data_IF_300459170281
#
_entry.id   IF_300459170281
#
_cell.length_a   1.000
_cell.length_b   1.000
_cell.length_c   1.000
_cell.angle_alpha   90.00
_cell.angle_beta   90.00
_cell.angle_gamma   90.00
#
_symmetry.space_group_name_H-M   'P 1'
#
loop_
_entity.id
_entity.type
_entity.pdbx_description
1 polymer ?
#
# COMPACT_ATOMS: atom_id res chain seq x y z
N UNK A 1 7.88 -11.69 0.04
CA UNK A 1 8.76 -10.75 -0.53
C UNK A 1 9.60 -10.76 0.04
N UNK A 2 11.06 -10.08 -0.92
CA UNK A 2 12.21 -10.26 -0.37
C UNK A 2 12.82 -9.39 0.39
N UNK A 3 13.69 -9.21 1.43
CA UNK A 3 14.26 -9.06 2.37
C UNK A 3 15.41 -8.05 1.69
N UNK A 4 14.94 -6.64 2.15
CA UNK A 4 16.18 -5.30 2.05
C UNK A 4 17.43 -6.26 1.76
N UNK A 5 18.44 -5.65 0.95
CA UNK A 5 19.65 -5.61 0.40
C UNK A 5 20.52 -5.12 1.07
N UNK A 6 21.97 -4.99 1.45
CA UNK A 6 23.07 -3.64 1.84
C UNK A 6 23.35 -3.24 0.64
N UNK A 7 23.66 -4.03 -0.55
CA UNK A 7 24.33 -3.67 -1.81
C UNK A 7 23.35 -4.84 -2.53
N UNK A 8 22.56 -3.69 -3.46
CA UNK A 8 22.41 -3.86 -4.55
C UNK A 8 23.05 -3.87 -6.41
N UNK A 9 23.40 -4.64 -7.20
CA UNK A 9 24.06 -4.34 -8.35
C UNK A 9 23.11 -4.14 -9.28
N UNK A 10 23.58 -3.48 -10.67
CA UNK A 10 22.63 -3.13 -11.57
C UNK A 10 23.47 -2.27 -12.11
N UNK A 11 23.48 -2.90 -13.54
CA UNK A 11 24.67 -2.80 -14.93
C UNK A 11 24.06 -2.15 -15.65
N UNK A 12 22.42 -1.53 -15.62
CA UNK A 12 21.80 -0.55 -16.64
C UNK A 12 20.44 -1.69 -17.68
N UNK A 13 20.29 -2.66 -16.99
CA UNK A 13 18.73 -3.60 -17.32
C UNK A 13 17.74 -3.02 -17.32
N UNK A 14 17.13 -3.28 -18.09
CA UNK A 14 15.11 -2.61 -17.69
C UNK A 14 14.81 -3.77 -17.45
N UNK A 15 14.15 -3.63 -15.91
CA UNK A 15 13.25 -4.95 -15.43
C UNK A 15 12.05 -4.69 -15.75
N UNK A 16 11.45 -5.91 -16.67
CA UNK A 16 10.01 -5.97 -17.01
C UNK A 16 9.07 -5.34 -15.86
N UNK A 17 9.27 -5.86 -14.63
CA UNK A 17 8.55 -5.47 -13.33
C UNK A 17 9.22 -5.56 -12.23
N UNK A 18 9.13 -5.07 -10.77
CA UNK A 18 9.39 -5.19 -9.80
C UNK A 18 10.01 -6.78 -8.91
N UNK A 19 9.55 -7.76 -10.57
CA UNK A 19 9.57 -9.22 -9.58
C UNK A 19 8.68 -9.85 -8.93
N UNK A 20 8.25 -10.73 -8.14
CA UNK A 20 7.14 -11.62 -8.10
C UNK A 20 7.72 -11.62 -6.01
N UNK A 21 8.56 -11.50 -5.81
CA UNK A 21 8.83 -10.74 -4.26
C UNK A 21 9.43 -9.31 -4.20
N UNK A 22 9.30 -8.59 -5.27
CA UNK A 22 9.84 -7.15 -5.25
C UNK A 22 11.41 -7.28 -4.85
N UNK A 23 11.80 -8.58 -5.57
CA UNK A 23 13.62 -8.47 -5.79
C UNK A 23 14.05 -7.04 -6.58
N UNK A 24 13.41 -6.94 -7.47
CA UNK A 24 14.11 -5.85 -8.87
C UNK A 24 13.38 -4.42 -8.45
N UNK A 25 12.43 -3.91 -7.77
CA UNK A 25 11.91 -2.97 -6.60
C UNK A 25 13.37 -1.74 -7.06
N UNK A 26 14.45 -1.60 -6.45
CA UNK A 26 15.24 -0.79 -6.69
C UNK A 26 16.10 -0.65 -7.98
N UNK A 27 16.21 -1.78 -8.68
CA UNK A 27 16.41 -1.73 -10.16
C UNK A 27 15.65 -1.17 -10.96
N UNK A 28 14.37 -1.01 -10.67
CA UNK A 28 13.69 -0.48 -11.39
C UNK A 28 13.48 1.19 -11.04
N UNK A 29 13.88 1.03 -10.10
CA UNK A 29 14.31 2.86 -9.35
C UNK A 29 15.30 3.49 -10.35
N UNK A 30 16.42 2.92 -10.89
CA UNK A 30 17.82 3.10 -11.30
C UNK A 30 17.08 3.20 -12.75
N UNK A 31 16.79 2.18 -13.42
CA UNK A 31 16.39 1.96 -14.62
C UNK A 31 15.15 3.03 -15.35
N UNK A 32 14.26 3.57 -14.21
CA UNK A 32 13.58 4.83 -15.07
C UNK A 32 13.73 6.03 -14.50
N UNK A 33 14.99 6.10 -13.72
CA UNK A 33 15.51 7.58 -13.69
C UNK A 33 17.08 7.51 -14.41
N UNK A 34 17.75 6.45 -14.91
CA UNK A 34 18.51 6.65 -16.48
C UNK A 34 17.54 6.90 -17.55
N UNK A 35 16.46 6.20 -17.94
CA UNK A 35 15.44 6.79 -19.11
C UNK A 35 15.00 8.12 -18.43
N UNK A 36 15.24 8.45 -17.43
CA UNK A 36 14.98 10.36 -17.76
C UNK A 36 13.00 10.22 -16.99
N UNK A 37 12.21 8.81 -16.68
CA UNK A 37 10.98 8.99 -16.43
C UNK A 37 10.78 9.72 -15.04
N UNK A 38 9.26 10.35 -15.83
CA UNK A 38 8.81 11.62 -14.62
C UNK A 38 7.02 11.57 -14.91
N UNK A 39 6.81 11.46 -13.41
CA UNK A 39 5.30 10.99 -13.15
C UNK A 39 4.72 12.20 -12.71
N UNK A 40 3.12 12.12 -12.67
CA UNK A 40 2.85 13.09 -11.59
C UNK A 40 1.68 12.44 -11.10
N UNK A 41 0.96 12.81 -10.19
CA UNK A 41 -0.08 12.06 -9.01
C UNK A 41 -1.71 12.15 -9.73
N UNK A 42 -1.73 13.24 -10.77
CA UNK A 42 -2.44 13.25 -11.95
C UNK A 42 -2.95 14.72 -12.32
N UNK A 43 -4.00 14.95 -13.38
CA UNK A 43 -3.99 15.90 -13.61
C UNK A 43 -3.53 17.44 -13.35
N UNK A 44 -2.89 18.10 -13.93
CA UNK A 44 -2.42 19.27 -13.34
C UNK A 44 -1.52 19.40 -12.30
N UNK A 45 -0.81 18.25 -12.14
CA UNK A 45 -0.16 17.98 -10.99
C UNK A 45 1.72 18.27 -11.49
N UNK A 46 2.87 18.44 -10.88
CA UNK A 46 3.98 18.63 -11.17
C UNK A 46 4.57 17.27 -12.09
N UNK A 47 5.06 17.28 -13.10
CA UNK A 47 6.14 16.31 -13.24
C UNK A 47 7.29 15.96 -12.12
N UNK A 48 7.31 14.92 -11.90
CA UNK A 48 8.56 14.74 -10.93
C UNK A 48 9.52 13.58 -11.64
N UNK A 49 11.14 13.45 -11.20
CA UNK A 49 11.29 12.14 -11.71
C UNK A 49 11.04 11.01 -10.75
N UNK A 50 11.05 9.50 -11.50
CA UNK A 50 10.32 8.96 -10.86
C UNK A 50 11.40 8.46 -9.74
N UNK A 51 12.69 9.11 -9.18
CA UNK A 51 13.30 8.25 -7.54
C UNK A 51 12.53 9.33 -6.94
N UNK A 52 12.95 10.87 -7.11
CA UNK A 52 12.21 11.62 -6.21
C UNK A 52 10.78 11.68 -6.22
N UNK A 53 9.92 10.78 -7.30
CA UNK A 53 7.98 10.32 -7.11
C UNK A 53 8.19 9.52 -6.08
N UNK A 54 8.92 8.54 -5.93
CA UNK A 54 8.35 7.65 -5.04
C UNK A 54 9.64 7.84 -3.88
N UNK A 55 10.60 8.44 -3.22
CA UNK A 55 11.12 9.41 -2.20
C UNK A 55 9.80 10.06 -1.72
N UNK A 56 8.51 10.99 -1.81
CA UNK A 56 7.87 11.56 -1.74
C UNK A 56 6.74 10.64 -1.36
N UNK A 57 6.96 9.50 -1.61
CA UNK A 57 5.36 9.04 -1.45
C UNK A 57 5.68 8.00 -0.13
N UNK A 58 6.94 7.43 0.03
CA UNK A 58 7.20 7.08 0.91
C UNK A 58 7.51 7.90 2.15
N UNK A 59 7.66 9.62 1.90
CA UNK A 59 7.83 10.86 3.35
C UNK A 59 6.06 10.71 3.35
N UNK A 60 5.25 10.46 2.55
CA UNK A 60 3.54 11.36 2.65
C UNK A 60 2.72 10.22 3.44
N UNK A 61 3.53 8.55 2.86
CA UNK A 61 3.06 7.64 4.21
C UNK A 61 3.44 7.58 5.63
N UNK A 62 4.39 8.50 6.28
CA UNK A 62 4.85 8.79 7.33
C UNK A 62 5.62 7.85 7.70
N UNK A 63 6.47 6.94 6.50
CA UNK A 63 7.65 5.97 6.89
C UNK A 63 8.45 6.39 7.30
N UNK A 64 9.51 7.02 6.41
CA UNK A 64 10.38 7.72 6.26
C UNK A 64 10.28 9.10 5.86
N UNK A 65 11.35 10.01 6.12
CA UNK A 65 11.39 11.50 5.88
C UNK A 65 12.37 11.26 4.49
N UNK A 66 13.09 10.64 4.27
CA UNK A 66 14.19 10.82 3.14
C UNK A 66 14.46 9.50 2.58
N UNK A 67 14.38 8.89 1.30
CA UNK A 67 14.56 7.51 0.86
C UNK A 67 15.79 8.03 -0.43
N UNK A 68 16.92 7.68 -0.70
CA UNK A 68 17.78 7.62 -1.77
C UNK A 68 18.32 6.38 -1.88
N UNK A 69 18.49 6.11 -3.54
CA UNK A 69 19.50 4.90 -4.23
C UNK A 69 20.63 5.56 -4.71
N UNK A 70 21.88 5.42 -4.27
CA UNK A 70 23.14 6.09 -4.58
C UNK A 70 23.86 5.01 -4.90
N UNK A 71 24.90 5.14 -5.45
CA UNK A 71 26.47 4.55 -5.66
C UNK A 71 27.20 4.34 -4.30
N UNK A 72 27.40 3.21 -4.10
CA UNK A 72 28.29 3.10 -3.06
C UNK A 72 29.75 3.50 -3.83
N UNK A 73 30.49 3.69 -4.56
CA UNK A 73 31.24 4.58 -5.00
C UNK A 73 31.26 5.05 -6.38
N UNK A 74 32.00 6.33 -6.82
CA UNK A 74 31.73 6.69 -8.38
C UNK A 74 32.26 5.63 -9.19
N UNK A 75 31.56 5.94 -10.17
CA UNK A 75 31.72 4.36 -11.58
C UNK A 75 31.02 3.15 -11.15
N UNK A 76 31.32 2.83 -10.06
CA UNK A 76 30.98 1.51 -10.04
C UNK A 76 29.34 1.13 -10.09
N UNK A 77 28.75 0.23 -10.30
CA UNK A 77 27.48 -0.79 -10.64
C UNK A 77 26.84 -1.29 -9.43
N UNK A 78 27.44 -0.79 -8.24
CA UNK A 78 27.03 -1.20 -7.09
C UNK A 78 26.25 -0.06 -6.39
N UNK A 79 25.20 -0.44 -5.35
CA UNK A 79 24.35 0.92 -5.15
C UNK A 79 23.95 0.36 -3.53
N UNK A 80 23.56 1.35 -3.02
CA UNK A 80 22.70 1.24 -1.94
C UNK A 80 21.69 2.33 -1.31
N UNK A 81 20.70 1.60 -1.15
CA UNK A 81 19.39 2.42 -0.43
C UNK A 81 19.72 3.27 1.17
N UNK A 82 19.93 4.52 1.16
CA UNK A 82 20.09 5.03 2.57
C UNK A 82 18.35 5.96 2.35
N UNK A 83 18.09 5.86 3.98
CA UNK A 83 16.71 6.71 4.33
C UNK A 83 17.07 7.21 5.88
N UNK A 84 16.69 8.35 5.91
CA UNK A 84 16.15 9.30 7.34
C UNK A 84 14.67 8.87 7.76
N UNK A 85 14.62 8.08 9.13
CA UNK A 85 13.56 8.08 9.78
C UNK A 85 12.78 9.19 10.05
N UNK A 86 13.47 10.72 10.13
CA UNK A 86 12.86 11.85 10.69
C UNK A 86 14.17 13.20 10.42
N UNK A 87 13.52 13.98 10.25
CA UNK A 87 14.40 15.14 9.76
C UNK A 87 15.55 15.14 10.87
N UNK A 88 15.37 14.90 11.32
CA UNK A 88 16.88 14.93 12.66
C UNK A 88 17.96 13.38 12.74
N UNK A 89 17.38 12.51 12.49
CA UNK A 89 17.88 11.52 12.10
C UNK A 89 19.20 11.26 11.13
N UNK A 90 20.35 10.65 11.49
CA UNK A 90 21.11 10.27 10.79
C UNK A 90 20.92 9.36 9.57
N UNK A 91 21.41 8.94 8.38
CA UNK A 91 21.04 8.43 7.19
C UNK A 91 21.58 6.91 7.86
N UNK A 92 20.96 6.04 7.55
CA UNK A 92 20.86 4.72 7.68
C UNK A 92 20.41 3.78 6.28
N UNK A 93 21.18 2.95 6.37
CA UNK A 93 20.72 1.74 5.26
C UNK A 93 19.41 1.53 5.69
N UNK A 94 18.40 0.71 4.37
CA UNK A 94 17.62 0.01 4.37
C UNK A 94 16.89 -0.68 5.09
N UNK A 95 18.45 -1.35 5.58
CA UNK A 95 18.63 -2.72 6.00
C UNK A 95 18.26 -2.37 7.96
N UNK A 96 18.84 -1.39 7.95
CA UNK A 96 18.87 -1.03 9.39
C UNK A 96 17.95 -0.43 10.12
N UNK A 97 16.40 0.05 9.04
CA UNK A 97 15.35 0.37 9.30
C UNK A 97 14.33 -0.73 9.50
N UNK A 98 13.17 -0.61 10.19
CA UNK A 98 12.21 -1.49 10.41
C UNK A 98 11.60 -1.91 8.96
N UNK A 99 11.02 -2.94 9.14
CA UNK A 99 10.18 -3.45 8.00
C UNK A 99 9.20 -2.82 7.19
N UNK A 100 8.89 -2.15 7.26
CA UNK A 100 7.84 -1.02 6.86
C UNK A 100 8.12 -0.92 5.54
N UNK A 101 9.32 0.15 5.32
CA UNK A 101 10.20 0.56 3.93
C UNK A 101 10.31 -0.95 3.03
N UNK A 102 10.52 -1.80 3.46
CA UNK A 102 11.05 -3.02 2.40
C UNK A 102 9.77 -3.41 2.45
N UNK A 103 8.62 -3.45 2.83
CA UNK A 103 7.46 -3.88 3.01
C UNK A 103 6.46 -2.98 1.39
N UNK A 104 6.81 -1.81 1.95
CA UNK A 104 5.70 -0.98 0.87
C UNK A 104 6.43 -0.63 -0.33
N UNK A 105 7.82 -0.54 -0.12
CA UNK A 105 8.92 -0.31 -1.22
C UNK A 105 8.04 -1.10 -2.88
N UNK A 106 7.85 -2.18 -2.50
CA UNK A 106 8.06 -3.19 -4.04
C UNK A 106 6.63 -2.76 -4.42
N UNK A 107 5.24 -2.48 -3.64
CA UNK A 107 3.97 -2.41 -4.24
C UNK A 107 4.37 -0.98 -4.78
N UNK A 108 4.66 -0.02 -3.97
CA UNK A 108 4.72 1.24 -4.47
C UNK A 108 5.21 1.56 -5.54
N UNK A 109 6.55 0.88 -6.06
CA UNK A 109 7.31 1.07 -7.21
C UNK A 109 6.85 0.29 -8.18
N UNK A 110 6.11 -1.06 -7.60
CA UNK A 110 5.30 -1.34 -9.30
C UNK A 110 4.08 -0.96 -9.50
N UNK A 111 3.47 -0.39 -9.02
CA UNK A 111 2.14 0.47 -9.11
C UNK A 111 2.63 1.91 -9.94
N UNK A 112 3.41 2.15 -10.00
CA UNK A 112 4.11 3.48 -10.78
C UNK A 112 4.73 2.99 -12.11
N UNK A 113 5.97 2.12 -11.88
CA UNK A 113 6.86 1.60 -13.12
C UNK A 113 6.60 0.36 -14.08
N UNK A 114 4.77 -0.37 -13.74
CA UNK A 114 4.95 -1.01 -14.64
C UNK A 114 4.50 -0.15 -16.37
N UNK A 115 4.33 -0.53 -17.42
CA UNK A 115 4.22 -0.14 -18.87
C UNK A 115 2.72 0.61 -18.44
N UNK A 116 2.34 1.68 -19.62
CA UNK A 116 1.28 2.07 -19.90
C UNK A 116 0.12 0.90 -20.35
N UNK A 117 -1.11 1.01 -20.05
CA UNK A 117 -2.05 -0.17 -20.65
C UNK A 117 -1.63 -1.00 -19.81
N UNK A 118 -0.97 -1.43 -19.07
CA UNK A 118 -0.78 -2.93 -17.78
C UNK A 118 -2.00 -2.89 -17.16
N UNK A 119 -2.28 -4.22 -16.28
CA UNK A 119 -3.10 -4.44 -15.49
C UNK A 119 -1.80 -5.53 -14.61
N UNK A 120 -2.33 -4.63 -13.55
CA UNK A 120 -1.55 -5.36 -12.08
C UNK A 120 -2.26 -6.13 -11.17
N UNK A 121 -1.55 -7.13 -10.68
CA UNK A 121 -2.29 -7.94 -9.86
C UNK A 121 -1.31 -7.78 -8.43
N UNK A 122 -1.86 -7.58 -7.08
CA UNK A 122 -1.01 -7.74 -5.72
C UNK A 122 -1.51 -8.49 -5.18
N UNK A 123 -1.45 -9.60 -4.41
CA UNK A 123 -1.52 -9.68 -3.04
C UNK A 123 -1.72 -9.79 -1.93
N UNK A 124 -2.13 -8.82 -1.19
CA UNK A 124 -2.31 -8.30 0.29
C UNK A 124 -0.72 -7.55 0.70
N UNK A 125 -0.90 -6.30 -0.80
CA UNK A 125 -0.18 -5.40 -0.95
C UNK A 125 0.35 -5.13 0.75
N UNK A 126 -0.78 -4.78 1.76
CA UNK A 126 -1.09 -3.92 3.08
C UNK A 126 0.02 -5.24 4.23
N UNK A 127 0.09 -6.34 3.77
CA UNK A 127 0.45 -6.98 5.01
C UNK A 127 2.09 -6.92 5.86
N UNK A 128 1.84 -6.44 7.15
CA UNK A 128 2.81 -5.85 7.90
C UNK A 128 2.80 -4.58 7.93
N UNK A 129 1.91 -3.66 7.39
CA UNK A 129 1.77 -2.36 7.74
C UNK A 129 1.12 -2.09 8.62
N UNK A 130 1.75 -0.63 9.41
CA UNK A 130 0.79 -0.50 10.47
C UNK A 130 -0.60 0.12 9.95
N UNK A 131 -1.83 0.33 10.65
CA UNK A 131 -3.42 0.13 9.90
C UNK A 131 -3.01 1.56 9.19
N UNK A 132 -2.68 2.67 10.04
CA UNK A 132 -2.51 3.86 9.16
C UNK A 132 -1.92 3.79 7.66
N UNK A 133 -0.49 3.08 7.44
CA UNK A 133 -0.20 3.14 6.07
C UNK A 133 -0.97 2.40 5.37
N UNK A 134 -1.49 1.00 6.12
CA UNK A 134 -2.77 0.30 4.85
C UNK A 134 -4.11 1.01 4.54
N UNK A 135 -4.45 2.05 5.00
CA UNK A 135 -5.66 2.69 4.40
C UNK A 135 -4.76 3.72 3.38
N UNK A 136 -3.21 4.70 3.63
CA UNK A 136 -3.15 5.43 2.90
C UNK A 136 -2.54 4.81 1.55
N UNK A 137 -2.53 3.53 1.68
CA UNK A 137 -2.03 2.58 0.21
C UNK A 137 -3.45 2.91 -0.50
N UNK A 138 -4.52 2.96 -0.14
CA UNK A 138 -5.65 2.95 -1.30
C UNK A 138 -5.10 4.32 -1.65
N UNK A 139 -5.06 5.29 -1.22
CA UNK A 139 -4.28 6.32 -1.91
C UNK A 139 -3.22 6.60 -2.96
N UNK A 140 -2.25 5.45 -2.45
CA UNK A 140 -1.38 5.19 -3.59
C UNK A 140 -1.83 4.41 -4.95
N UNK A 141 -2.89 3.62 -4.69
CA UNK A 141 -3.12 2.72 -5.52
C UNK A 141 -4.00 3.66 -6.78
N UNK A 142 -5.16 4.33 -5.71
CA UNK A 142 -6.13 5.69 -6.63
C UNK A 142 -5.53 6.74 -7.59
N UNK A 143 -3.65 6.88 -7.25
CA UNK A 143 -3.10 7.63 -7.47
C UNK A 143 -2.48 7.26 -8.90
N UNK A 144 -2.20 5.87 -8.74
CA UNK A 144 -1.64 5.09 -9.64
C UNK A 144 -1.97 5.00 -10.85
N UNK A 145 -3.83 4.88 -10.85
CA UNK A 145 -4.76 4.68 -11.78
C UNK A 145 -4.85 5.95 -12.33
N UNK A 146 -4.41 7.43 -12.01
CA UNK A 146 -4.79 8.62 -12.05
C UNK A 146 -3.30 9.05 -12.67
N UNK A 147 -2.15 8.22 -12.29
CA UNK A 147 -0.90 9.00 -12.47
C UNK A 147 -0.59 9.37 -14.29
N UNK A 148 -0.03 10.55 -14.22
CA UNK A 148 0.24 10.36 -15.89
C UNK A 148 1.86 10.51 -15.74
N UNK A 149 2.44 9.87 -17.38
CA UNK A 149 3.74 9.61 -17.35
C UNK A 149 4.16 10.94 -18.41
N UNK A 150 4.89 11.65 -18.38
CA UNK A 150 5.12 12.92 -19.33
C UNK A 150 3.76 13.47 -19.67
N UNK A 151 3.12 13.91 -18.87
CA UNK A 151 1.45 14.48 -19.19
C UNK A 151 0.71 13.44 -20.30
N UNK A 152 0.82 12.10 -20.18
CA UNK A 152 0.07 11.02 -21.20
C UNK A 152 -0.52 10.09 -19.87
N UNK A 153 -1.87 9.94 -20.21
CA UNK A 153 -2.62 8.36 -19.68
C UNK A 153 -1.54 7.32 -19.36
N UNK A 154 -1.58 6.77 -18.42
CA UNK A 154 -1.44 5.66 -18.12
C UNK A 154 -2.18 4.28 -18.37
N UNK A 155 -3.33 4.73 -17.71
CA UNK A 155 -4.62 4.00 -18.47
C UNK A 155 -3.99 2.37 -17.25
N UNK A 156 -3.85 2.01 -16.02
CA UNK A 156 -3.29 0.92 -15.54
C UNK A 156 -4.53 0.79 -14.80
N UNK A 157 -4.61 -0.69 -14.60
CA UNK A 157 -5.47 -1.26 -13.70
C UNK A 157 -4.64 -2.34 -12.98
N UNK A 158 -5.38 -1.81 -11.54
CA UNK A 158 -5.05 -2.56 -10.28
C UNK A 158 -6.11 -3.47 -9.78
N UNK A 159 -5.67 -5.19 -9.73
CA UNK A 159 -6.13 -5.86 -9.16
C UNK A 159 -5.43 -6.61 -7.76
N UNK A 160 -6.22 -5.89 -6.77
CA UNK A 160 -5.96 -6.43 -5.05
C UNK A 160 -6.61 -7.22 -4.42
N UNK A 161 -5.62 -8.03 -4.15
CA UNK A 161 -6.51 -8.95 -3.05
C UNK A 161 -5.91 -8.27 -1.61
N UNK A 162 -6.66 -8.14 -0.26
CA UNK A 162 -6.49 -7.23 0.61
C UNK A 162 -7.66 -8.07 1.83
N UNK A 163 -7.32 -7.73 2.95
CA UNK A 163 -7.86 -8.58 3.98
C UNK A 163 -8.13 -6.64 4.85
N UNK A 164 -7.52 -5.90 4.40
CA UNK A 164 -7.69 -4.42 5.30
C UNK A 164 -8.60 -3.74 4.99
N UNK A 165 -9.51 -4.01 6.57
CA UNK A 165 -10.31 -2.80 6.73
C UNK A 165 -9.96 -1.30 6.16
N UNK A 166 -8.91 -0.89 7.00
CA UNK A 166 -8.50 0.17 7.16
C UNK A 166 -8.24 1.13 5.32
N UNK A 167 -7.38 -0.04 4.67
CA UNK A 167 -8.04 -0.03 3.07
C UNK A 167 -8.98 0.49 2.85
N UNK A 168 -9.95 -0.39 2.90
CA UNK A 168 -11.38 -0.41 2.07
C UNK A 168 -12.11 0.78 2.67
N UNK A 169 -12.48 1.08 3.84
CA UNK A 169 -12.64 2.38 4.72
C UNK A 169 -11.78 3.75 3.89
N UNK A 170 -11.11 4.17 3.89
CA UNK A 170 -9.96 5.00 2.96
C UNK A 170 -10.49 5.00 1.71
N UNK A 171 -10.62 3.85 1.04
CA UNK A 171 -11.47 3.77 -0.12
C UNK A 171 -12.85 4.27 -0.35
N UNK A 172 -13.25 3.80 0.57
CA UNK A 172 -14.96 4.24 0.29
C UNK A 172 -14.84 5.89 0.68
N UNK A 173 -14.26 6.62 1.34
CA UNK A 173 -13.47 7.70 1.93
C UNK A 173 -13.23 8.57 0.80
N UNK A 174 -12.42 8.12 -0.18
CA UNK A 174 -12.15 8.82 -1.58
C UNK A 174 -13.02 8.80 -2.16
N UNK A 175 -14.12 7.79 -2.29
CA UNK A 175 -15.53 7.98 -3.12
C UNK A 175 -16.07 8.70 -2.43
N UNK A 176 -16.43 8.78 -1.58
CA UNK A 176 -17.41 9.88 -1.18
C UNK A 176 -17.18 11.24 -1.10
N UNK A 177 -15.61 11.52 -0.89
CA UNK A 177 -14.41 13.09 -1.52
C UNK A 177 -14.41 13.21 -3.01
N UNK A 178 -15.19 12.22 -3.68
CA UNK A 178 -15.10 12.12 -5.27
C UNK A 178 -13.56 12.45 -5.47
N UNK A 179 -12.89 11.77 -5.06
CA UNK A 179 -11.52 11.42 -5.61
C UNK A 179 -10.76 10.66 -6.37
N UNK A 180 -12.50 9.53 -6.48
CA UNK A 180 -12.83 8.74 -7.48
C UNK A 180 -14.39 8.18 -7.79
N UNK A 181 -14.50 8.08 -8.77
CA UNK A 181 -15.39 7.65 -8.87
C UNK A 181 -16.03 5.95 -8.91
N UNK A 182 -17.60 5.84 -8.28
CA UNK A 182 -17.59 4.34 -8.38
C UNK A 182 -17.78 3.39 -9.63
N UNK A 183 -17.23 3.92 -10.69
CA UNK A 183 -17.75 3.79 -11.93
C UNK A 183 -16.05 3.04 -12.23
N UNK A 184 -15.29 3.32 -11.68
CA UNK A 184 -13.53 3.41 -11.56
C UNK A 184 -13.41 2.47 -10.55
N UNK A 185 -13.97 1.65 -9.73
CA UNK A 185 -14.09 0.58 -8.97
C UNK A 185 -14.94 -0.67 -8.48
N UNK A 186 -14.29 -1.63 -8.69
CA UNK A 186 -15.02 -3.35 -8.19
C UNK A 186 -14.72 -3.78 -7.17
N UNK A 187 -15.42 -4.16 -6.29
CA UNK A 187 -15.30 -4.59 -4.94
C UNK A 187 -15.95 -5.91 -5.13
N UNK A 188 -15.60 -7.12 -5.02
CA UNK A 188 -15.64 -8.12 -4.96
C UNK A 188 -15.11 -9.43 -3.51
N UNK A 189 -16.53 -10.10 -3.01
CA UNK A 189 -16.07 -10.54 -1.44
C UNK A 189 -15.75 -11.86 -2.17
N UNK A 190 -14.67 -12.79 -1.37
CA UNK A 190 -14.69 -13.49 -1.86
C UNK A 190 -15.28 -14.74 -1.09
N UNK A 191 -16.33 -15.27 -1.10
CA UNK A 191 -16.96 -16.68 0.05
C UNK A 191 -16.62 -17.97 -0.43
N UNK A 192 -16.45 -18.84 0.57
CA UNK A 192 -16.32 -20.37 0.18
C UNK A 192 -17.95 -20.63 0.18
N UNK A 193 -18.12 -21.30 -0.72
CA UNK A 193 -19.30 -22.16 -1.06
C UNK A 193 -19.31 -23.53 -1.42
N UNK A 194 -19.09 -24.23 -0.20
CA UNK A 194 -18.89 -25.62 0.09
C UNK A 194 -17.44 -26.31 -0.96
N UNK A 195 -17.24 -26.71 -1.79
CA UNK A 195 -16.04 -26.93 -2.43
C UNK A 195 -14.81 -26.11 -3.14
N UNK A 196 -15.87 -24.74 -3.65
CA UNK A 196 -15.58 -23.92 -4.26
C UNK A 196 -15.47 -22.63 -3.79
N UNK A 197 -14.78 -21.67 -4.73
CA UNK A 197 -14.97 -20.09 -3.98
C UNK A 197 -15.82 -19.44 -4.48
N UNK A 198 -16.85 -18.61 -4.65
CA UNK A 198 -17.49 -17.88 -5.13
C UNK A 198 -17.34 -15.89 -5.05
N UNK A 199 -17.23 -15.48 -5.94
CA UNK A 199 -17.18 -13.88 -5.74
C UNK A 199 -18.47 -13.24 -6.09
N UNK A 200 -18.55 -12.58 -5.32
CA UNK A 200 -19.66 -11.88 -4.75
C UNK A 200 -19.38 -9.85 -5.10
N UNK A 201 -20.11 -9.80 -6.19
CA UNK A 201 -19.91 -8.37 -6.31
C UNK A 201 -20.11 -7.39 -5.35
N UNK A 202 -19.90 -6.26 -4.66
CA UNK A 202 -20.24 -5.56 -3.60
C UNK A 202 -20.47 -4.16 -4.70
N UNK A 203 -22.18 -3.98 -4.44
CA UNK A 203 -22.37 -2.87 -4.83
C UNK A 203 -22.16 -1.26 -4.12
N UNK A 204 -21.47 -0.63 -4.53
CA UNK A 204 -20.95 0.81 -4.21
C UNK A 204 -21.87 1.75 -4.99
N UNK A 205 -22.94 2.25 -3.62
CA UNK A 205 -23.15 3.72 -4.48
C UNK A 205 -22.02 4.77 -4.48
N UNK A 206 -22.79 6.20 -4.95
CA UNK A 206 -22.19 7.52 -5.13
C UNK A 206 -21.61 8.11 -4.20
N UNK A 207 -21.81 7.57 -2.82
CA UNK A 207 -21.08 7.91 -1.44
C UNK A 207 -19.98 7.04 -1.09
N UNK A 208 -19.51 6.01 -1.66
CA UNK A 208 -18.97 5.06 -1.50
C UNK A 208 -19.27 3.90 -0.64
N UNK A 209 -20.80 3.41 0.09
CA UNK A 209 -21.46 2.96 1.07
C UNK A 209 -21.36 1.63 -0.18
N UNK A 210 -21.51 0.61 0.68
CA UNK A 210 -21.54 -0.68 0.29
C UNK A 210 -22.91 -1.30 0.55
N UNK A 211 -24.08 -1.15 -0.49
CA UNK A 211 -25.38 -1.63 -0.39
C UNK A 211 -25.68 -2.97 0.20
N UNK A 212 -24.75 -4.05 -0.48
CA UNK A 212 -25.22 -5.31 0.20
C UNK A 212 -24.10 -5.88 0.99
N UNK A 213 -23.55 -5.36 1.89
CA UNK A 213 -23.01 -5.44 3.05
C UNK A 213 -22.74 -7.62 3.25
N UNK A 214 -21.76 -8.15 3.12
CA UNK A 214 -21.95 -9.03 3.37
C UNK A 214 -21.95 -9.74 4.57
N UNK A 215 -22.19 -10.56 5.46
CA UNK A 215 -22.63 -11.00 6.89
C UNK A 215 -21.08 -11.07 7.31
N UNK A 216 -20.44 -10.51 8.02
CA UNK A 216 -19.05 -10.97 8.63
C UNK A 216 -18.14 -10.76 7.94
N UNK A 217 -17.85 -9.98 6.92
CA UNK A 217 -16.86 -9.63 6.00
C UNK A 217 -15.65 -9.11 6.75
N UNK A 218 -15.66 -8.67 8.12
CA UNK A 218 -14.43 -8.49 8.52
C UNK A 218 -14.51 -9.09 9.83
N UNK A 219 -15.43 -10.10 10.13
CA UNK A 219 -15.62 -10.89 11.58
C UNK A 219 -16.45 -10.43 12.19
N UNK A 220 -17.13 -10.78 13.74
CA UNK A 220 -18.15 -10.29 14.12
C UNK A 220 -17.59 -9.76 14.85
N UNK A 221 -16.27 -8.39 14.87
CA UNK A 221 -15.88 -7.37 15.74
C UNK A 221 -16.72 -7.05 16.93
N UNK A 222 -18.43 -6.69 16.51
CA UNK A 222 -19.83 -5.85 17.33
C UNK A 222 -20.22 -7.02 18.11
N UNK A 223 -20.20 -8.33 17.64
CA UNK A 223 -20.16 -9.61 18.89
C UNK A 223 -19.20 -9.75 20.10
N UNK A 224 -17.92 -9.57 19.42
CA UNK A 224 -16.68 -9.09 20.70
C UNK A 224 -16.95 -8.68 21.51
N UNK A 225 -17.38 -7.29 20.76
CA UNK A 225 -17.75 -5.84 21.89
C UNK A 225 -18.48 -6.36 23.06
N UNK A 226 -19.80 -6.75 22.25
CA UNK A 226 -20.85 -7.41 22.90
C UNK A 226 -20.77 -8.09 24.24
N UNK A 227 -19.98 -9.47 23.44
CA UNK A 227 -19.72 -10.47 24.25
C UNK A 227 -18.61 -10.12 25.70
N UNK A 228 -17.79 -9.42 25.18
CA UNK A 228 -16.79 -8.51 26.38
C UNK A 228 -17.70 -7.49 27.30
N UNK A 229 -18.41 -7.01 26.69
CA UNK A 229 -19.39 -5.98 28.08
C UNK A 229 -20.37 -7.14 28.57
N UNK A 230 -20.84 -7.57 27.87
CA UNK A 230 -21.58 -8.65 28.89
C UNK A 230 -20.75 -9.19 29.56
N UNK A 231 -19.99 -10.09 29.54
CA UNK A 231 -19.23 -10.76 30.48
C UNK A 231 -18.42 -9.83 31.79
N UNK A 232 -18.17 -8.36 31.36
CA UNK A 232 -17.55 -7.43 32.25
C UNK A 232 -18.55 -7.39 33.13
N UNK A 233 -19.85 -6.97 32.73
CA UNK A 233 -20.83 -6.48 33.81
C UNK A 233 -21.38 -7.91 34.63
N UNK A 234 -21.65 -8.92 34.33
CA UNK A 234 -21.68 -10.34 34.99
C UNK A 234 -20.78 -10.66 36.01
N UNK A 235 -19.17 -10.62 35.39
CA UNK A 235 -18.05 -10.72 36.44
C UNK A 235 -17.70 -9.66 37.62
N UNK A 236 -18.64 -7.99 37.29
CA UNK A 236 -18.40 -7.21 38.22
C UNK A 236 -19.21 -7.02 39.12
N UNK A 237 -21.07 -8.05 38.96
CA UNK A 237 -21.78 -8.53 39.44
C UNK A 237 -21.31 -9.43 40.77
N UNK A 238 -20.68 -10.39 39.95
CA UNK A 238 -20.37 -11.77 40.94
C UNK A 238 -19.02 -11.34 41.73
N UNK A 239 -18.79 -10.40 41.38
CA UNK A 239 -17.25 -9.75 42.38
C UNK A 239 -18.11 -9.00 43.80
N UNK A 240 -19.23 -8.12 43.22
CA UNK A 240 -20.10 -7.49 44.41
C UNK A 240 -20.32 -8.53 45.17
N UNK A 241 -21.06 -9.22 44.95
CA UNK A 241 -21.82 -10.64 45.35
C UNK A 241 -20.99 -11.40 46.65
N UNK A 242 -19.66 -11.51 46.24
CA UNK A 242 -18.70 -11.89 46.72
C UNK A 242 -18.26 -11.15 47.82
N UNK A 243 -18.12 -9.84 47.95
CA UNK A 243 -17.90 -8.77 48.88
C UNK A 243 -16.03 -8.23 48.33
N UNK A 244 -16.11 -8.61 46.98
CA UNK A 244 -14.37 -8.17 46.63
C UNK A 244 -14.89 -7.11 45.84
N UNK A 245 -14.72 -5.33 46.72
CA UNK A 245 -14.41 -4.58 45.58
C UNK A 245 -13.36 -3.99 45.27
N UNK A 246 -12.74 -3.43 44.35
CA UNK A 246 -11.31 -3.28 43.40
C UNK A 246 -11.30 -1.95 44.78
#
# INVERSE_FOLDING_TARGET
RESPKRIYSWSGETPESVGQKGEFAVAAILAASAQGRKLNRGPKKHLTRFDAFIAQWLKDLGIIESFEVKPVAKGRKEYEVVVKTHATASEVKITDVGFGVSQVLPALVQAFYCPANSTIWMEQPEIHLHPQVQAELADVFISATQARENTKERNVQLIVESHSEHFLNRLQRRMAEGVVAPADVAVYFCRRAGSATELEPLRLNMFGEIENWPENFFGDEMADIAGRTLAAVERRKAMAAEGKTE
#
